data_IF_170831877858
#
_entry.id   IF_170831877858
#
_cell.length_a   1.000
_cell.length_b   1.000
_cell.length_c   1.000
_cell.angle_alpha   90.00
_cell.angle_beta   90.00
_cell.angle_gamma   90.00
#
_symmetry.space_group_name_H-M   'P 1'
#
loop_
_entity.id
_entity.type
_entity.pdbx_description
1 polymer ?
#
# COMPACT_ATOMS: atom_id res chain seq x y z
N UNK A 1 -10.80 -17.10 2.69
CA UNK A 1 -11.77 -16.70 3.39
C UNK A 1 -12.54 -16.05 2.25
N UNK A 2 -13.36 -16.57 1.37
CA UNK A 2 -14.09 -16.64 0.58
C UNK A 2 -15.63 -16.25 1.30
N UNK A 3 -15.47 -14.79 1.52
CA UNK A 3 -16.79 -14.33 1.72
C UNK A 3 -17.29 -13.28 0.98
N UNK A 4 -18.40 -13.94 -0.08
CA UNK A 4 -19.04 -13.93 -0.75
C UNK A 4 -20.48 -12.85 0.20
N UNK A 5 -20.18 -11.51 0.29
CA UNK A 5 -21.02 -10.84 0.61
C UNK A 5 -21.16 -10.21 -0.68
N UNK A 6 -22.31 -9.38 -1.41
CA UNK A 6 -22.64 -8.04 -1.90
C UNK A 6 -23.14 -6.96 -1.00
N UNK A 7 -22.61 -6.15 -1.12
CA UNK A 7 -22.43 -4.87 -1.01
C UNK A 7 -22.31 -4.45 0.58
N UNK A 8 -21.74 -4.55 1.10
CA UNK A 8 -21.80 -3.57 2.49
C UNK A 8 -21.09 -2.22 1.84
N UNK A 9 -21.38 -1.26 2.09
CA UNK A 9 -21.05 0.15 1.49
C UNK A 9 -20.13 0.61 2.53
N UNK A 10 -19.84 0.57 3.46
CA UNK A 10 -18.60 0.77 4.56
C UNK A 10 -17.42 -0.35 4.18
N UNK A 11 -16.08 0.15 3.31
CA UNK A 11 -15.29 -0.67 3.18
C UNK A 11 -14.48 -0.78 4.46
N UNK A 12 -15.16 -1.01 5.87
CA UNK A 12 -14.02 -1.56 6.75
C UNK A 12 -13.64 -2.85 6.20
N UNK A 13 -12.18 -2.98 6.78
CA UNK A 13 -11.59 -4.54 6.73
C UNK A 13 -12.41 -5.42 7.43
N UNK A 14 -12.69 -6.66 6.76
CA UNK A 14 -13.43 -7.59 7.16
C UNK A 14 -13.71 -7.68 8.77
N UNK A 15 -14.61 -7.94 9.19
CA UNK A 15 -14.83 -8.11 10.85
C UNK A 15 -14.22 -8.92 11.62
N UNK A 16 -12.94 -9.59 11.22
CA UNK A 16 -11.69 -10.72 11.56
C UNK A 16 -11.02 -9.38 12.35
N UNK A 17 -10.17 -9.74 13.82
CA UNK A 17 -9.07 -9.15 14.30
C UNK A 17 -7.64 -10.00 13.60
N UNK A 18 -8.03 -11.74 13.47
CA UNK A 18 -7.28 -12.39 12.97
C UNK A 18 -7.41 -13.18 12.05
N UNK A 19 -7.13 -13.35 10.77
CA UNK A 19 -7.32 -14.67 9.93
C UNK A 19 -6.37 -15.37 9.24
N UNK A 20 -6.92 -16.82 9.08
CA UNK A 20 -5.65 -17.32 7.94
C UNK A 20 -6.06 -17.74 6.71
N UNK A 21 -4.78 -16.88 5.84
CA UNK A 21 -4.82 -16.60 4.25
C UNK A 21 -3.89 -17.98 4.27
N UNK A 22 -4.37 -18.75 2.94
CA UNK A 22 -3.51 -20.21 1.79
C UNK A 22 -1.93 -19.29 1.27
N UNK A 23 -2.15 -18.07 1.47
CA UNK A 23 -1.22 -17.38 0.33
C UNK A 23 -0.19 -16.93 1.81
N UNK A 24 -0.38 -16.39 2.32
CA UNK A 24 0.50 -15.40 3.38
C UNK A 24 0.22 -15.59 4.93
N UNK A 25 0.11 -17.00 5.10
CA UNK A 25 -0.41 -17.52 7.09
C UNK A 25 -1.70 -16.59 7.84
N UNK A 26 -1.18 -16.25 8.82
CA UNK A 26 -2.07 -15.23 9.48
C UNK A 26 -1.67 -14.13 9.03
N UNK A 27 -2.76 -13.50 8.89
CA UNK A 27 -3.29 -11.95 8.33
C UNK A 27 -4.07 -11.01 9.63
N UNK A 28 -3.95 -9.62 9.45
CA UNK A 28 -4.54 -9.00 10.63
C UNK A 28 -5.40 -7.92 9.88
N UNK A 29 -6.35 -7.47 10.32
CA UNK A 29 -6.57 -5.65 10.04
C UNK A 29 -5.74 -4.74 9.80
N UNK A 30 -5.22 -4.18 8.48
CA UNK A 30 -4.49 -3.33 8.41
C UNK A 30 -4.99 -1.94 8.68
N UNK A 31 -3.77 -1.28 9.99
CA UNK A 31 -4.97 0.07 10.42
C UNK A 31 -4.95 1.22 9.45
N UNK A 32 -4.33 1.17 7.75
CA UNK A 32 -4.35 2.12 7.10
C UNK A 32 -5.80 1.71 5.97
N UNK A 33 -6.38 0.44 6.19
CA UNK A 33 -7.08 0.18 5.16
C UNK A 33 -8.60 0.93 5.31
N UNK A 34 -9.04 2.02 6.30
CA UNK A 34 -9.91 2.67 5.82
C UNK A 34 -9.63 3.76 5.24
N UNK A 35 -8.48 4.11 5.48
CA UNK A 35 -8.16 5.31 4.59
C UNK A 35 -8.26 4.78 2.94
N UNK A 36 -7.56 3.97 2.91
CA UNK A 36 -6.99 3.41 1.37
C UNK A 36 -7.87 3.10 0.52
N UNK A 37 -9.00 2.68 1.48
CA UNK A 37 -10.29 2.09 0.87
C UNK A 37 -11.01 3.03 -0.27
N UNK A 38 -10.96 4.20 0.99
CA UNK A 38 -12.05 5.17 0.37
C UNK A 38 -11.40 6.25 -1.01
N UNK A 39 -9.66 5.75 -0.61
CA UNK A 39 -9.16 6.08 -2.08
C UNK A 39 -9.66 5.02 -3.27
N UNK A 40 -8.84 4.02 -3.22
CA UNK A 40 -9.73 2.97 -4.20
C UNK A 40 -11.21 3.21 -4.70
N UNK A 41 -11.97 3.57 -3.94
CA UNK A 41 -13.18 3.25 -4.26
C UNK A 41 -13.93 4.03 -5.07
N UNK A 42 -12.64 5.81 -4.37
CA UNK A 42 -13.17 7.23 -5.20
C UNK A 42 -12.72 6.70 -6.84
N UNK A 43 -11.36 5.58 -7.21
CA UNK A 43 -10.84 5.91 -8.27
C UNK A 43 -11.73 4.83 -8.88
N UNK A 44 -12.93 4.05 -8.07
CA UNK A 44 -13.48 3.00 -8.82
C UNK A 44 -14.89 3.35 -9.06
N UNK A 45 -15.15 4.97 -8.42
CA UNK A 45 -16.17 5.49 -8.79
C UNK A 45 -15.85 6.60 -10.02
N UNK A 46 -14.99 7.24 -9.75
CA UNK A 46 -14.43 7.85 -11.02
C UNK A 46 -14.38 6.88 -12.66
N UNK A 47 -14.09 5.81 -12.22
CA UNK A 47 -14.27 4.57 -13.67
C UNK A 47 -15.59 4.04 -13.82
N UNK A 48 -16.86 4.33 -13.30
CA UNK A 48 -17.85 3.95 -13.19
C UNK A 48 -18.07 1.86 -13.21
N UNK A 49 -16.88 2.01 -12.42
CA UNK A 49 -16.44 0.25 -11.77
C UNK A 49 -16.83 0.09 -10.70
N UNK A 50 -17.33 0.73 -9.64
CA UNK A 50 -17.75 0.61 -8.39
C UNK A 50 -18.52 -0.51 -7.74
N UNK A 51 -19.72 -0.81 -8.36
CA UNK A 51 -20.57 -1.64 -8.60
C UNK A 51 -19.84 -3.03 -8.85
N UNK A 52 -18.97 -3.05 -9.78
CA UNK A 52 -18.50 -4.53 -10.18
C UNK A 52 -17.28 -5.23 -9.50
N UNK A 53 -16.89 -4.05 -8.12
CA UNK A 53 -15.19 -4.75 -7.66
C UNK A 53 -15.51 -4.51 -6.40
N UNK A 54 -15.20 -5.21 -5.56
CA UNK A 54 -14.92 -5.03 -4.05
C UNK A 54 -13.73 -5.28 -3.70
N UNK A 55 -13.32 -4.54 -2.64
CA UNK A 55 -11.91 -3.59 -2.29
C UNK A 55 -11.98 -4.34 -0.96
N UNK A 56 -10.46 -4.94 -0.46
CA UNK A 56 -10.32 -5.02 0.58
C UNK A 56 -8.79 -5.29 1.23
N UNK A 57 -8.11 -4.93 2.52
CA UNK A 57 -6.92 -4.63 2.62
C UNK A 57 -6.20 -5.64 3.82
N UNK A 58 -5.59 -6.45 4.12
CA UNK A 58 -4.84 -6.61 5.67
C UNK A 58 -3.30 -6.75 5.15
N UNK A 59 -2.66 -6.70 6.45
CA UNK A 59 -1.72 -6.94 7.08
C UNK A 59 -0.76 -8.59 7.00
N UNK A 60 0.08 -9.06 6.65
CA UNK A 60 0.54 -10.39 6.67
C UNK A 60 1.10 -10.12 8.82
N UNK A 61 0.80 -11.28 9.64
CA UNK A 61 1.48 -11.19 10.53
C UNK A 61 3.22 -11.09 10.42
N UNK A 62 3.80 -11.48 10.20
CA UNK A 62 5.27 -11.01 9.59
C UNK A 62 5.39 -9.77 9.61
N UNK A 63 4.65 -9.01 9.29
CA UNK A 63 5.00 -7.29 9.39
C UNK A 63 5.18 -7.24 11.27
N UNK A 64 3.65 -7.92 11.46
CA UNK A 64 3.82 -7.39 13.06
C UNK A 64 4.90 -7.84 13.86
N UNK A 65 5.18 -9.24 13.75
CA UNK A 65 6.41 -10.01 14.35
C UNK A 65 7.80 -9.19 13.88
N UNK A 66 7.65 -8.50 12.63
CA UNK A 66 8.95 -7.48 12.89
C UNK A 66 9.01 -6.40 13.52
N UNK A 67 7.82 -6.09 13.56
CA UNK A 67 7.69 -4.59 14.63
C UNK A 67 7.29 -5.17 15.94
N UNK A 68 7.09 -5.79 16.17
CA UNK A 68 7.22 -6.69 17.91
C UNK A 68 8.69 -7.32 17.72
N UNK A 69 9.34 -7.65 17.58
CA UNK A 69 10.83 -8.03 17.48
C UNK A 69 11.42 -6.65 17.58
N UNK A 70 11.02 -5.66 16.63
CA UNK A 70 12.07 -4.26 17.28
C UNK A 70 11.07 -3.65 18.54
N UNK A 71 9.87 -3.97 18.77
CA UNK A 71 9.53 -3.63 20.30
C UNK A 71 10.42 -4.03 21.33
N UNK A 72 10.41 -6.15 21.17
CA UNK A 72 11.02 -6.42 22.52
C UNK A 72 12.40 -6.34 22.32
N UNK A 73 13.38 -5.91 21.04
CA UNK A 73 14.72 -5.24 21.38
C UNK A 73 14.65 -3.97 22.00
N UNK A 74 13.40 -3.17 21.94
CA UNK A 74 13.11 -1.92 23.04
C UNK A 74 13.63 -1.98 24.00
N UNK A 75 12.27 -3.23 24.64
CA UNK A 75 11.99 -3.25 26.06
C UNK A 75 12.85 -3.83 26.99
N UNK A 76 14.26 -4.59 25.96
CA UNK A 76 14.92 -5.39 26.69
C UNK A 76 15.93 -3.73 26.86
N UNK A 77 16.19 -2.93 25.88
CA UNK A 77 16.97 -1.09 26.21
C UNK A 77 16.29 -0.99 27.63
N UNK A 78 14.60 -0.99 28.05
CA UNK A 78 14.39 -0.37 29.25
C UNK A 78 14.38 -1.24 30.59
N UNK A 79 15.13 -2.36 30.04
CA UNK A 79 15.45 -3.48 31.25
C UNK A 79 16.55 -2.89 31.58
N UNK A 80 17.67 -2.32 30.69
CA UNK A 80 18.90 -1.93 31.13
C UNK A 80 19.06 -0.31 31.53
N UNK A 81 17.78 0.18 31.82
CA UNK A 81 17.51 1.62 32.55
C UNK A 81 17.68 2.45 31.20
N UNK A 82 17.98 2.55 30.40
CA UNK A 82 17.66 3.80 28.86
C UNK A 82 16.12 3.59 28.64
N UNK A 83 16.11 5.21 28.98
CA UNK A 83 15.20 5.43 28.90
C UNK A 83 14.47 5.87 27.50
N UNK A 84 13.31 4.56 27.06
CA UNK A 84 12.85 4.59 25.35
C UNK A 84 11.61 5.43 24.97
N UNK A 85 11.96 6.57 24.86
CA UNK A 85 11.33 7.69 24.50
C UNK A 85 10.66 7.38 22.95
N UNK A 86 9.25 6.43 22.97
CA UNK A 86 8.67 5.64 21.37
C UNK A 86 7.86 6.75 21.06
N UNK A 87 7.69 8.02 21.58
CA UNK A 87 7.14 8.90 20.69
C UNK A 87 8.12 10.07 19.87
N UNK A 88 8.59 9.80 18.81
CA UNK A 88 9.52 11.23 18.32
C UNK A 88 8.32 12.45 18.85
N UNK A 89 9.70 13.18 19.07
CA UNK A 89 9.25 15.11 19.45
C UNK A 89 8.05 15.13 18.30
N UNK A 90 7.86 16.35 17.84
CA UNK A 90 6.96 16.73 17.29
C UNK A 90 7.71 17.48 16.16
N UNK A 91 7.97 17.21 15.28
CA UNK A 91 8.91 17.25 14.05
C UNK A 91 9.96 16.45 13.93
N UNK A 92 10.43 15.52 14.59
CA UNK A 92 11.55 14.80 14.30
C UNK A 92 11.20 13.28 13.24
N UNK A 93 10.06 12.98 13.16
CA UNK A 93 9.84 11.78 12.62
C UNK A 93 10.95 10.77 12.75
N UNK A 94 10.75 9.15 12.08
CA UNK A 94 11.29 8.24 11.93
C UNK A 94 12.74 8.17 12.02
N UNK A 95 13.38 8.10 12.51
CA UNK A 95 15.04 8.01 12.45
C UNK A 95 15.72 7.42 11.34
N UNK A 96 16.64 8.27 10.94
CA UNK A 96 17.54 8.29 9.40
C UNK A 96 17.52 7.19 8.57
N UNK A 97 18.29 6.04 9.51
CA UNK A 97 18.76 4.62 9.07
C UNK A 97 17.09 4.38 8.65
N UNK A 98 15.89 4.19 9.01
CA UNK A 98 14.53 3.89 8.67
C UNK A 98 13.90 4.03 7.48
N UNK A 99 14.20 5.67 7.33
CA UNK A 99 13.88 6.60 6.14
C UNK A 99 14.12 5.81 5.10
N UNK A 100 15.87 5.69 5.16
CA UNK A 100 16.51 5.39 4.51
C UNK A 100 16.86 3.89 4.03
N UNK A 101 17.04 2.72 4.97
CA UNK A 101 17.11 1.48 4.84
C UNK A 101 15.51 0.57 4.81
N UNK A 102 14.97 1.70 4.89
CA UNK A 102 13.08 0.61 4.99
C UNK A 102 12.87 0.24 3.64
N UNK A 103 11.95 -0.65 3.36
CA UNK A 103 11.35 -1.11 2.47
C UNK A 103 9.89 -1.54 2.54
N UNK A 104 8.84 -1.86 1.64
CA UNK A 104 7.66 -2.30 1.59
C UNK A 104 7.46 -2.99 0.20
N UNK A 105 6.76 -4.09 0.60
CA UNK A 105 6.00 -5.31 -0.35
C UNK A 105 4.32 -5.00 -0.20
N UNK A 106 3.80 -4.88 -1.24
CA UNK A 106 2.41 -5.39 -1.11
C UNK A 106 1.72 -5.92 -2.44
N UNK A 107 1.42 -7.18 -1.79
CA UNK A 107 0.88 -8.56 -2.71
C UNK A 107 -0.39 -8.03 -3.18
N UNK A 108 -1.48 -7.59 -4.60
CA UNK A 108 -2.66 -7.27 -5.01
C UNK A 108 -2.99 -8.68 -5.98
N UNK A 109 -4.36 -9.00 -5.51
CA UNK A 109 -4.41 -10.06 -5.78
C UNK A 109 -6.17 -9.57 -6.46
N UNK A 110 -5.93 -9.66 -7.85
CA UNK A 110 -7.62 -8.86 -8.36
C UNK A 110 -7.80 -10.47 -8.33
N UNK A 111 -9.68 -10.94 -8.54
CA UNK A 111 -9.81 -12.14 -8.99
C UNK A 111 -11.46 -11.84 -9.50
N UNK A 112 -11.41 -12.54 -10.92
CA UNK A 112 -12.41 -12.54 -11.49
C UNK A 112 -12.96 -13.42 -12.21
N UNK A 113 -14.22 -14.44 -11.60
CA UNK A 113 -15.09 -15.61 -12.42
C UNK A 113 -14.02 -16.83 -12.12
N UNK A 114 -12.95 -17.26 -13.05
CA UNK A 114 -12.13 -18.19 -12.91
C UNK A 114 -11.08 -18.01 -13.26
N UNK A 115 -10.59 -16.99 -13.00
CA UNK A 115 -8.75 -16.20 -13.45
C UNK A 115 -8.58 -15.46 -12.04
N UNK A 116 -7.26 -15.68 -11.83
CA UNK A 116 -6.52 -14.72 -10.40
C UNK A 116 -5.33 -14.15 -11.11
N UNK A 117 -5.48 -12.92 -11.19
CA UNK A 117 -4.14 -11.93 -11.30
C UNK A 117 -3.32 -11.82 -9.88
N UNK A 118 -2.19 -12.08 -10.08
CA UNK A 118 -1.25 -11.15 -8.79
C UNK A 118 -0.39 -10.16 -9.20
N UNK A 119 -0.20 -9.17 -8.62
CA UNK A 119 0.86 -8.21 -8.54
C UNK A 119 1.92 -7.58 -7.55
N UNK A 120 2.52 -8.08 -7.59
CA UNK A 120 3.77 -8.22 -6.21
C UNK A 120 4.40 -6.80 -6.72
N UNK A 121 4.19 -5.47 -5.54
CA UNK A 121 4.75 -4.46 -5.49
C UNK A 121 5.72 -4.02 -4.71
N UNK A 122 6.93 -3.14 -4.63
CA UNK A 122 7.86 -3.22 -3.65
C UNK A 122 8.60 -2.12 -3.73
N UNK A 123 8.78 -1.38 -2.99
CA UNK A 123 9.90 -0.34 -3.03
C UNK A 123 10.84 0.09 -1.91
N UNK A 124 11.59 1.04 -2.21
CA UNK A 124 12.92 1.36 -1.15
C UNK A 124 12.65 2.54 -0.58
N UNK A 125 12.98 2.32 0.93
CA UNK A 125 12.66 3.72 1.80
C UNK A 125 11.58 3.05 2.60
N UNK A 126 11.51 3.95 3.62
CA UNK A 126 10.17 4.09 4.91
C UNK A 126 8.45 3.94 4.33
N UNK A 127 7.51 3.44 4.19
CA UNK A 127 6.83 3.49 3.25
C UNK A 127 5.75 4.55 3.99
N UNK A 128 5.84 4.75 5.82
CA UNK A 128 5.26 6.27 6.03
C UNK A 128 5.98 7.10 5.64
N UNK A 129 6.89 7.46 5.70
CA UNK A 129 7.53 9.18 5.43
C UNK A 129 8.79 8.92 4.11
N UNK A 130 9.46 8.25 3.83
CA UNK A 130 10.66 8.22 3.08
C UNK A 130 10.21 8.03 1.49
N UNK A 131 9.34 6.80 1.57
CA UNK A 131 9.20 6.78 0.14
C UNK A 131 7.68 7.18 -0.19
N UNK A 132 6.75 7.72 0.75
CA UNK A 132 6.09 8.38 0.49
C UNK A 132 5.87 9.61 -0.06
N UNK A 133 7.35 10.40 0.55
CA UNK A 133 7.97 11.45 -0.03
C UNK A 133 8.19 11.88 -1.61
N UNK A 134 8.95 10.40 -1.60
CA UNK A 134 9.51 10.60 -3.14
C UNK A 134 8.52 10.34 -3.67
N UNK A 135 6.78 9.11 -3.71
CA UNK A 135 6.12 9.28 -4.45
C UNK A 135 5.31 10.09 -4.78
N UNK A 136 5.15 11.60 -3.71
CA UNK A 136 4.30 12.89 -4.11
C UNK A 136 5.43 13.60 -4.91
N UNK A 137 6.84 13.54 -4.82
CA UNK A 137 7.63 14.43 -5.44
C UNK A 137 7.53 13.81 -7.25
N UNK A 138 6.92 12.37 -7.12
CA UNK A 138 7.41 12.03 -8.38
C UNK A 138 5.86 12.39 -9.08
N UNK A 139 4.90 12.18 -8.26
CA UNK A 139 3.51 12.17 -8.93
C UNK A 139 3.39 13.89 -9.08
N UNK A 140 4.07 14.81 -8.64
CA UNK A 140 4.24 16.85 -8.35
C UNK A 140 5.13 16.36 -10.06
N UNK A 141 6.06 15.68 -10.48
CA UNK A 141 6.79 15.81 -11.61
C UNK A 141 6.11 15.73 -12.88
N UNK A 142 5.55 14.19 -12.81
CA UNK A 142 4.46 13.45 -13.13
C UNK A 142 3.42 14.71 -14.26
N UNK A 143 2.95 15.46 -12.97
CA UNK A 143 1.42 16.20 -13.22
C UNK A 143 2.84 17.23 -14.28
N UNK A 144 3.62 17.68 -13.94
CA UNK A 144 4.47 19.06 -14.45
C UNK A 144 4.72 18.85 -16.10
N UNK A 145 5.05 17.83 -16.27
CA UNK A 145 6.48 17.75 -17.37
C UNK A 145 5.59 16.10 -18.13
N UNK A 146 4.94 15.37 -17.78
CA UNK A 146 4.74 14.20 -18.29
C UNK A 146 3.46 14.22 -19.63
N UNK A 147 2.91 13.54 -20.40
CA UNK A 147 2.13 13.33 -21.04
C UNK A 147 0.94 13.00 -20.31
N UNK A 148 -0.32 13.28 -20.20
CA UNK A 148 -1.52 12.59 -20.00
C UNK A 148 -2.58 12.54 -20.74
N UNK A 149 -2.25 12.29 -21.62
CA UNK A 149 -3.13 12.33 -23.06
C UNK A 149 -4.28 10.81 -22.80
N UNK A 150 -3.49 9.77 -22.17
CA UNK A 150 -4.12 8.56 -21.80
C UNK A 150 -4.74 8.64 -20.77
N UNK A 151 -4.71 9.69 -19.75
CA UNK A 151 -5.88 9.85 -18.38
C UNK A 151 -6.97 9.77 -18.49
N UNK A 152 -7.92 9.24 -17.58
CA UNK A 152 -9.06 8.77 -17.47
C UNK A 152 -9.90 10.68 -17.74
N UNK A 153 -9.22 11.33 -16.91
CA UNK A 153 -9.57 12.37 -16.53
C UNK A 153 -8.70 13.57 -16.30
N UNK A 154 -8.73 14.87 -17.38
CA UNK A 154 -8.17 15.56 -17.40
C UNK A 154 -7.92 16.94 -16.29
N UNK A 155 -9.04 16.73 -15.88
CA UNK A 155 -9.48 17.70 -14.97
C UNK A 155 -10.21 17.43 -13.43
N UNK A 156 -10.01 18.29 -12.40
CA UNK A 156 -10.68 17.69 -11.25
C UNK A 156 -10.04 17.01 -9.99
N UNK A 157 -11.08 17.06 -9.18
CA UNK A 157 -10.45 16.35 -7.93
C UNK A 157 -10.67 15.02 -8.08
N UNK A 158 -9.38 14.14 -8.26
CA UNK A 158 -8.97 13.23 -8.97
C UNK A 158 -8.00 12.40 -8.05
N UNK A 159 -7.86 11.17 -8.31
CA UNK A 159 -6.81 10.23 -7.34
C UNK A 159 -5.92 10.06 -8.50
N UNK A 160 -4.67 9.59 -7.88
CA UNK A 160 -2.96 9.36 -8.99
C UNK A 160 -3.38 8.35 -10.28
N UNK A 161 -4.32 7.54 -9.99
CA UNK A 161 -4.60 6.21 -10.52
C UNK A 161 -5.47 6.97 -11.61
N UNK A 162 -6.49 7.65 -11.50
CA UNK A 162 -7.50 8.24 -12.27
C UNK A 162 -6.70 9.63 -12.84
N UNK A 163 -6.13 10.42 -12.60
CA UNK A 163 -5.48 11.57 -13.51
C UNK A 163 -4.02 11.21 -13.95
N UNK A 164 -3.42 10.22 -13.23
CA UNK A 164 -2.21 10.42 -14.23
C UNK A 164 -1.82 8.45 -14.61
N UNK A 165 -2.03 7.30 -14.22
CA UNK A 165 -2.83 6.42 -14.93
C UNK A 165 -1.52 5.75 -14.83
N UNK A 166 -1.17 5.13 -15.70
CA UNK A 166 -0.13 4.22 -16.13
C UNK A 166 1.53 5.54 -16.37
N UNK A 167 1.35 6.90 -16.49
CA UNK A 167 2.61 7.66 -16.98
C UNK A 167 2.86 7.52 -15.15
N UNK A 168 2.65 7.95 -14.51
CA UNK A 168 2.65 7.63 -12.87
C UNK A 168 3.46 6.21 -12.35
N UNK A 169 3.56 4.87 -12.88
CA UNK A 169 3.48 3.46 -12.72
C UNK A 169 5.12 3.65 -13.72
N UNK A 170 5.11 4.10 -14.60
CA UNK A 170 6.27 4.34 -15.68
C UNK A 170 7.33 5.27 -14.70
N UNK A 171 6.77 6.13 -14.50
CA UNK A 171 8.01 7.10 -13.79
C UNK A 171 7.88 6.67 -12.51
N UNK A 172 7.81 6.24 -11.28
CA UNK A 172 7.81 5.60 -10.33
C UNK A 172 8.66 4.41 -10.50
N UNK A 173 8.91 3.77 -11.25
CA UNK A 173 9.57 2.27 -12.03
C UNK A 173 10.95 2.72 -12.67
N UNK A 174 10.69 3.67 -13.21
CA UNK A 174 12.37 4.36 -13.34
C UNK A 174 12.91 5.67 -12.84
N UNK A 175 12.13 6.18 -11.57
CA UNK A 175 12.67 6.60 -10.60
C UNK A 175 14.06 6.20 -9.96
N UNK A 176 14.96 7.06 -9.51
CA UNK A 176 16.73 6.30 -9.19
C UNK A 176 17.25 5.64 -9.78
N UNK A 177 17.37 5.33 -11.50
CA UNK A 177 17.57 4.20 -12.16
C UNK A 177 17.19 2.90 -12.00
N UNK A 178 15.34 3.20 -12.20
CA UNK A 178 14.90 1.74 -12.01
C UNK A 178 15.13 0.87 -10.40
N UNK A 179 15.63 1.88 -9.30
CA UNK A 179 15.69 1.12 -8.15
C UNK A 179 14.42 1.51 -6.93
N UNK A 180 13.47 2.24 -7.12
CA UNK A 180 12.56 2.93 -6.55
C UNK A 180 11.92 2.13 -6.15
N UNK A 181 10.46 1.44 -6.88
CA UNK A 181 9.70 0.72 -7.33
C UNK A 181 9.67 -0.28 -8.19
N UNK A 182 9.24 -1.52 -7.89
CA UNK A 182 8.78 -2.69 -8.97
C UNK A 182 7.42 -2.82 -9.19
N UNK A 183 6.79 -3.44 -10.07
CA UNK A 183 5.39 -4.04 -10.17
C UNK A 183 5.64 -5.24 -10.46
N UNK A 184 5.79 -6.32 -10.60
CA UNK A 184 5.62 -7.36 -10.85
C UNK A 184 4.45 -8.31 -11.27
N UNK A 185 3.94 -8.27 -12.25
CA UNK A 185 2.45 -8.85 -12.38
C UNK A 185 2.52 -10.34 -13.32
N UNK A 186 2.37 -11.46 -12.48
CA UNK A 186 2.13 -12.82 -12.95
C UNK A 186 1.13 -13.13 -13.97
N UNK A 187 1.35 -13.69 -14.48
CA UNK A 187 0.32 -13.86 -16.12
C UNK A 187 -0.61 -14.83 -15.48
N UNK A 188 -2.27 -14.62 -15.86
CA UNK A 188 -3.24 -15.28 -15.24
C UNK A 188 -3.15 -16.77 -14.68
N UNK A 189 -3.67 -17.00 -13.82
CA UNK A 189 -3.72 -18.56 -13.27
C UNK A 189 -4.91 -18.48 -13.18
N UNK A 190 -5.68 -19.92 -13.70
CA UNK A 190 -6.93 -20.51 -13.56
C UNK A 190 -6.92 -20.96 -12.47
N UNK A 191 -8.10 -20.81 -11.32
CA UNK A 191 -8.71 -21.17 -10.33
C UNK A 191 -8.89 -23.12 -10.16
#
# INVERSE_FOLDING_TARGET
VETDTPGTADGMAPDFKWAFDSTYGAVSKFFMAPINARVVRRSLVLRNEHQKISYSECAAVGMWLRLTGMWASRGFGYFLGEPINFKPTSGEGPPSWLLRDGGFEIDVTAKARAKTVRTRISGQGDPGYGATSKMLAELGLCLALDDHSESLHRAGVLTPSTGLGHALILRLTQAQGGKFMQFDTAPPSAN
#
